data_IF_745112041201
#
_entry.id   IF_745112041201
#
_cell.length_a   1.000
_cell.length_b   1.000
_cell.length_c   1.000
_cell.angle_alpha   90.00
_cell.angle_beta   90.00
_cell.angle_gamma   90.00
#
_symmetry.space_group_name_H-M   'P 1'
#
loop_
_entity.id
_entity.type
_entity.pdbx_description
1 polymer ?
#
# COMPACT_ATOMS: atom_id res chain seq x y z
N UNK A 1 -4.07 -53.25 44.01
CA UNK A 1 -3.99 -51.51 44.23
C UNK A 1 -2.52 -51.27 43.94
N UNK A 2 -2.23 -50.62 43.81
CA UNK A 2 -2.66 -49.13 42.93
C UNK A 2 -1.99 -49.03 41.53
N UNK A 3 -2.88 -48.44 41.04
CA UNK A 3 -2.76 -47.65 39.62
C UNK A 3 -2.08 -46.47 39.52
N UNK A 4 -1.21 -45.81 38.50
CA UNK A 4 -0.89 -44.68 38.91
C UNK A 4 -1.13 -44.42 36.90
N UNK A 5 -1.98 -42.83 37.28
CA UNK A 5 -2.36 -42.44 36.11
C UNK A 5 -1.12 -41.30 35.21
N UNK A 6 -0.64 -41.72 34.36
CA UNK A 6 0.08 -40.63 33.84
C UNK A 6 -0.67 -39.78 33.36
N UNK A 7 -0.49 -38.55 33.25
CA UNK A 7 -0.95 -37.29 32.92
C UNK A 7 -0.20 -36.77 31.75
N UNK A 8 -0.52 -37.19 30.60
CA UNK A 8 0.04 -36.38 29.29
C UNK A 8 -0.23 -34.79 29.58
N UNK A 9 0.84 -34.08 29.76
CA UNK A 9 0.86 -32.69 29.98
C UNK A 9 0.91 -32.38 28.27
N UNK A 10 -0.52 -31.93 27.56
CA UNK A 10 0.01 -31.77 25.92
C UNK A 10 0.09 -30.36 25.79
N UNK A 11 1.32 -30.11 25.51
CA UNK A 11 1.68 -28.36 24.52
C UNK A 11 0.56 -28.56 23.72
N UNK A 12 0.42 -27.10 24.14
CA UNK A 12 -0.20 -26.40 22.74
C UNK A 12 0.73 -25.33 22.45
N UNK A 13 1.04 -26.19 21.20
CA UNK A 13 2.14 -25.48 20.10
C UNK A 13 1.40 -24.31 19.59
N UNK A 14 1.35 -23.37 20.19
CA UNK A 14 1.11 -22.05 19.25
C UNK A 14 2.20 -21.61 18.29
N UNK A 15 1.64 -21.67 16.95
CA UNK A 15 1.95 -21.69 15.47
C UNK A 15 2.10 -19.89 15.92
N UNK A 16 2.72 -19.42 15.92
CA UNK A 16 3.33 -18.02 15.56
C UNK A 16 2.94 -18.26 14.10
N UNK A 17 1.85 -17.30 13.40
CA UNK A 17 1.71 -16.70 12.13
C UNK A 17 2.76 -15.63 12.11
N UNK A 18 3.72 -15.78 11.88
CA UNK A 18 4.71 -14.87 11.18
C UNK A 18 4.28 -13.71 10.20
N UNK A 19 3.55 -12.35 10.56
CA UNK A 19 3.30 -12.03 9.23
C UNK A 19 4.84 -11.06 8.40
N UNK A 20 4.44 -10.70 7.33
CA UNK A 20 5.35 -10.23 6.50
C UNK A 20 5.73 -8.80 7.13
N UNK A 21 6.41 -8.67 7.43
CA UNK A 21 7.19 -7.20 7.79
C UNK A 21 8.17 -6.80 6.39
N UNK A 22 8.53 -6.06 6.53
CA UNK A 22 9.63 -4.98 5.57
C UNK A 22 10.97 -5.52 5.96
N UNK A 23 11.29 -6.59 7.18
CA UNK A 23 12.15 -7.05 7.87
C UNK A 23 11.87 -8.66 8.13
N UNK A 24 12.90 -9.32 8.03
CA UNK A 24 12.40 -10.84 8.65
C UNK A 24 12.41 -11.14 9.89
N UNK A 25 10.97 -11.19 10.31
CA UNK A 25 10.61 -11.69 11.42
C UNK A 25 11.26 -12.64 12.01
N UNK A 26 12.27 -13.98 11.53
CA UNK A 26 12.99 -14.23 12.42
C UNK A 26 13.98 -13.72 13.11
N UNK A 27 14.20 -13.05 12.85
CA UNK A 27 15.50 -12.31 13.02
C UNK A 27 15.51 -10.77 14.01
N UNK A 28 13.89 -10.71 14.22
CA UNK A 28 13.20 -9.29 15.42
C UNK A 28 14.42 -9.64 16.77
N UNK A 29 14.66 -9.02 17.33
CA UNK A 29 15.48 -8.55 18.31
C UNK A 29 15.01 -7.93 19.51
N UNK A 30 14.31 -6.72 19.21
CA UNK A 30 13.78 -5.94 20.14
C UNK A 30 12.16 -6.11 20.38
N UNK A 31 11.61 -5.70 21.20
CA UNK A 31 10.42 -5.91 21.64
C UNK A 31 9.69 -5.07 20.98
N UNK A 32 10.26 -4.01 19.84
CA UNK A 32 8.95 -3.38 19.25
C UNK A 32 9.29 -4.21 17.76
N UNK A 33 10.35 -4.58 17.35
CA UNK A 33 10.80 -5.63 16.01
C UNK A 33 9.54 -7.06 16.83
N UNK A 34 9.55 -7.77 17.37
CA UNK A 34 8.56 -9.06 18.04
C UNK A 34 6.86 -8.15 18.20
N UNK A 35 6.94 -7.00 18.62
CA UNK A 35 5.13 -6.74 18.31
C UNK A 35 4.98 -6.15 16.94
N UNK A 36 6.08 -5.82 16.42
CA UNK A 36 5.57 -5.69 14.47
C UNK A 36 5.39 -6.70 14.36
N UNK A 37 6.15 -8.10 14.08
CA UNK A 37 5.91 -8.94 13.24
C UNK A 37 4.57 -9.87 14.02
N UNK A 38 4.00 -9.58 15.29
CA UNK A 38 2.75 -10.31 15.91
C UNK A 38 1.76 -9.46 15.76
N UNK A 39 2.25 -8.18 14.88
CA UNK A 39 0.80 -7.64 15.01
C UNK A 39 0.67 -7.16 12.99
N UNK A 40 -0.48 -7.36 12.76
CA UNK A 40 -1.08 -7.81 11.12
C UNK A 40 -0.32 -6.18 10.78
N UNK A 41 -1.15 -5.40 11.34
CA UNK A 41 -1.69 -4.07 10.97
C UNK A 41 -0.40 -3.09 11.50
N UNK A 42 1.11 -3.61 12.44
CA UNK A 42 2.25 -2.87 12.56
C UNK A 42 2.91 -3.70 11.12
N UNK A 43 2.68 -4.66 10.80
CA UNK A 43 3.69 -5.13 10.01
C UNK A 43 3.08 -4.89 8.92
N UNK A 44 2.48 -4.72 8.07
CA UNK A 44 1.44 -3.66 7.41
C UNK A 44 2.39 -2.24 6.82
N UNK A 45 2.47 -1.52 8.26
CA UNK A 45 2.88 -0.24 8.41
C UNK A 45 4.30 -0.50 8.31
N UNK A 46 5.03 -1.30 8.63
CA UNK A 46 6.69 -1.84 8.30
C UNK A 46 6.83 -1.84 6.86
N UNK A 47 5.92 -2.67 6.36
CA UNK A 47 5.75 -2.78 4.50
C UNK A 47 5.98 -1.35 3.84
N UNK A 48 4.85 -0.67 4.09
CA UNK A 48 4.52 1.09 3.31
C UNK A 48 5.61 1.58 3.84
N UNK A 49 6.31 1.74 4.89
CA UNK A 49 7.54 2.42 5.45
C UNK A 49 8.55 2.29 4.76
N UNK A 50 9.09 1.03 4.19
CA UNK A 50 9.62 0.52 2.70
C UNK A 50 9.92 0.88 1.62
N UNK A 51 8.30 1.13 1.43
CA UNK A 51 7.95 1.30 -0.17
C UNK A 51 8.02 3.10 0.13
N UNK A 52 7.50 3.66 1.01
CA UNK A 52 7.80 5.22 1.15
C UNK A 52 9.11 5.44 1.17
N UNK A 53 10.19 5.21 1.69
CA UNK A 53 11.16 4.95 2.08
C UNK A 53 12.18 5.09 0.67
N UNK A 54 11.89 3.79 0.12
CA UNK A 54 12.68 3.44 -1.47
C UNK A 54 12.02 4.63 -2.20
N UNK A 55 10.87 5.15 -2.22
CA UNK A 55 10.45 6.08 -3.66
C UNK A 55 10.70 7.67 -2.76
N UNK A 56 11.40 7.65 -1.43
CA UNK A 56 12.11 8.77 -1.21
C UNK A 56 13.73 8.84 -1.82
N UNK A 57 14.12 7.97 -1.34
CA UNK A 57 15.57 7.60 -1.83
C UNK A 57 15.72 7.93 -3.07
N UNK A 58 14.97 7.39 -4.15
CA UNK A 58 14.66 7.87 -6.00
C UNK A 58 14.72 9.54 -6.12
N UNK A 59 13.84 9.88 -5.28
CA UNK A 59 13.44 11.44 -5.11
C UNK A 59 14.42 12.09 -4.37
N UNK A 60 15.20 11.62 -3.90
CA UNK A 60 16.45 12.62 -2.44
C UNK A 60 17.30 13.06 -3.38
N UNK A 61 17.90 14.40 -3.70
CA UNK A 61 19.52 14.89 -3.76
C UNK A 61 20.45 14.34 -2.81
N UNK A 62 20.22 13.98 -1.70
CA UNK A 62 21.29 13.40 -0.71
C UNK A 62 20.61 12.32 0.19
N UNK A 63 20.69 11.29 -0.47
CA UNK A 63 20.50 9.60 -0.07
C UNK A 63 21.00 9.14 1.20
N UNK A 64 22.28 9.62 0.87
CA UNK A 64 23.37 9.25 2.86
C UNK A 64 23.02 10.31 3.69
N UNK A 65 22.40 11.85 3.51
CA UNK A 65 21.91 11.78 4.53
C UNK A 65 20.51 11.35 5.41
N UNK A 66 19.69 10.92 4.48
CA UNK A 66 18.29 9.95 4.21
C UNK A 66 18.53 9.12 4.76
N UNK A 67 19.31 8.48 4.13
CA UNK A 67 19.75 6.65 5.01
C UNK A 67 19.90 7.10 6.41
N UNK A 68 20.81 7.99 7.06
CA UNK A 68 21.10 8.39 8.41
C UNK A 68 19.86 8.81 8.88
N UNK A 69 19.28 9.20 8.71
CA UNK A 69 18.17 9.61 8.96
C UNK A 69 17.26 8.51 9.60
N UNK A 70 16.88 7.83 8.46
CA UNK A 70 15.99 6.27 8.50
C UNK A 70 17.02 5.63 9.72
N UNK A 71 17.83 4.85 9.89
CA UNK A 71 18.57 4.72 10.70
C UNK A 71 18.50 5.09 11.81
N UNK A 72 18.72 6.19 12.25
CA UNK A 72 18.11 7.05 13.44
C UNK A 72 16.80 7.18 13.98
N UNK A 73 15.70 7.06 13.05
CA UNK A 73 14.26 6.82 13.41
C UNK A 73 14.11 5.55 13.44
N UNK A 74 14.88 4.17 13.05
CA UNK A 74 14.90 3.34 13.65
C UNK A 74 14.90 2.63 14.86
N UNK A 75 16.25 3.69 15.66
CA UNK A 75 16.89 3.57 16.91
C UNK A 75 15.42 4.11 17.45
N UNK A 76 15.32 5.44 17.42
CA UNK A 76 14.37 6.42 18.12
C UNK A 76 13.12 5.36 18.47
N UNK A 77 11.95 4.70 17.79
CA UNK A 77 11.48 3.74 17.59
C UNK A 77 11.24 2.87 19.03
N UNK A 78 12.61 1.93 19.24
CA UNK A 78 12.42 1.46 20.34
C UNK A 78 12.23 1.92 21.13
N UNK A 79 12.03 3.33 21.43
CA UNK A 79 11.83 3.83 22.65
C UNK A 79 10.04 3.65 23.40
N UNK A 80 9.60 2.88 21.87
CA UNK A 80 7.95 2.60 22.51
C UNK A 80 8.14 1.01 22.93
N UNK A 81 9.01 0.51 23.05
CA UNK A 81 9.06 -1.48 23.59
C UNK A 81 7.10 -1.94 22.87
N UNK A 82 7.26 -2.33 23.48
CA UNK A 82 6.20 -3.27 22.73
C UNK A 82 4.43 -2.88 22.76
N UNK A 83 4.32 -0.93 23.03
CA UNK A 83 3.43 -0.75 22.60
C UNK A 83 2.71 -0.50 21.08
N UNK A 84 1.80 -1.14 20.90
CA UNK A 84 1.06 -0.70 19.54
C UNK A 84 0.42 0.35 19.19
N UNK A 85 0.67 1.70 19.98
CA UNK A 85 -0.42 2.61 19.41
C UNK A 85 0.58 3.48 19.62
N UNK A 86 2.22 3.45 20.09
CA UNK A 86 3.36 4.32 20.25
C UNK A 86 3.75 4.25 18.88
N UNK A 87 3.88 2.49 18.56
CA UNK A 87 4.67 2.13 17.28
C UNK A 87 3.90 2.82 16.22
N UNK A 88 2.87 2.47 16.41
CA UNK A 88 1.76 2.74 14.97
C UNK A 88 1.58 4.43 14.34
N UNK A 89 1.49 5.05 15.94
CA UNK A 89 2.07 6.83 15.59
C UNK A 89 3.70 7.17 14.98
N UNK A 90 4.37 6.18 15.69
CA UNK A 90 6.12 6.19 15.16
C UNK A 90 6.33 6.27 13.76
N UNK A 91 5.47 5.06 13.43
CA UNK A 91 4.90 4.69 11.73
C UNK A 91 4.85 5.54 11.05
N UNK A 92 2.94 5.82 11.15
CA UNK A 92 2.33 6.78 10.33
C UNK A 92 3.22 8.26 10.52
N UNK A 93 3.77 9.12 11.28
CA UNK A 93 4.81 10.19 11.30
C UNK A 93 5.23 9.86 9.99
N UNK A 94 6.62 9.00 10.31
CA UNK A 94 7.81 8.55 9.28
C UNK A 94 7.27 8.37 8.11
N UNK A 95 6.35 7.84 7.44
CA UNK A 95 5.67 7.77 6.44
C UNK A 95 5.21 9.00 5.85
N UNK A 96 4.19 9.55 6.53
CA UNK A 96 4.02 11.03 6.20
C UNK A 96 5.22 12.42 5.90
N UNK A 97 6.30 12.19 6.59
CA UNK A 97 7.60 12.51 6.20
C UNK A 97 8.07 12.39 5.10
N UNK A 98 8.22 11.00 4.68
CA UNK A 98 8.81 10.43 3.61
C UNK A 98 7.84 10.64 2.13
N UNK A 99 6.86 10.81 2.40
CA UNK A 99 5.66 11.68 1.50
C UNK A 99 5.71 12.85 0.94
N UNK A 100 5.96 13.89 2.16
CA UNK A 100 6.16 15.11 1.95
C UNK A 100 7.73 15.41 1.11
N UNK A 101 8.04 14.37 1.73
CA UNK A 101 9.64 14.69 1.38
C UNK A 101 9.90 14.02 -0.57
N UNK A 102 8.85 12.89 -0.83
CA UNK A 102 9.00 12.78 -2.58
C UNK A 102 8.24 13.84 -2.97
N UNK A 103 6.83 14.40 -2.54
CA UNK A 103 6.14 15.30 -3.16
C UNK A 103 6.69 16.36 -3.50
N UNK A 104 7.33 17.59 -2.18
CA UNK A 104 8.16 18.57 -2.33
C UNK A 104 9.11 18.71 -3.30
N UNK A 105 10.12 17.41 -3.76
CA UNK A 105 11.35 17.04 -4.72
C UNK A 105 10.39 16.78 -5.68
N UNK A 106 9.29 15.82 -5.82
CA UNK A 106 8.61 16.20 -7.22
C UNK A 106 7.95 17.44 -7.92
N UNK A 107 7.56 18.42 -7.14
CA UNK A 107 7.22 19.76 -7.58
C UNK A 107 8.06 19.90 -8.73
N UNK A 108 6.95 20.54 -9.76
CA UNK A 108 7.78 20.98 -11.20
C UNK A 108 8.38 22.05 -10.81
N UNK A 109 9.73 22.06 -10.95
CA UNK A 109 10.52 23.47 -11.10
C UNK A 109 9.94 24.68 -11.98
N UNK A 110 9.27 25.60 -11.23
CA UNK A 110 8.46 26.78 -11.33
C UNK A 110 9.30 27.09 -12.29
N UNK A 111 8.16 27.11 -13.96
CA UNK A 111 8.97 27.78 -14.75
C UNK A 111 9.25 29.12 -14.56
N UNK A 112 10.69 29.28 -14.85
CA UNK A 112 10.85 30.99 -15.28
C UNK A 112 10.25 31.15 -15.85
N UNK A 113 9.73 32.86 -15.70
CA UNK A 113 8.90 33.49 -16.19
C UNK A 113 9.51 33.81 -17.73
N UNK A 114 8.65 33.00 -18.93
CA UNK A 114 8.95 32.96 -20.20
C UNK A 114 8.57 34.05 -20.67
N UNK A 115 9.70 34.84 -20.94
CA UNK A 115 9.67 36.32 -22.02
C UNK A 115 8.32 36.24 -22.98
N UNK A 116 7.46 37.07 -23.54
CA UNK A 116 6.26 36.49 -24.30
C UNK A 116 6.59 37.65 -25.82
N UNK A 117 7.36 37.16 -26.45
CA UNK A 117 7.54 36.87 -27.88
C UNK A 117 8.32 35.54 -28.60
N UNK A 118 7.06 34.70 -28.79
CA UNK A 118 7.32 34.28 -30.19
C UNK A 118 5.65 33.68 -30.26
N UNK A 119 5.62 33.80 -31.42
CA UNK A 119 4.20 33.46 -32.69
C UNK A 119 4.14 31.94 -32.46
N UNK A 120 2.52 31.49 -32.31
CA UNK A 120 2.62 30.33 -32.48
C UNK A 120 2.68 29.63 -33.79
N UNK A 121 4.07 28.52 -33.90
CA UNK A 121 4.11 27.75 -35.57
C UNK A 121 3.55 26.50 -35.29
N UNK A 122 2.35 25.99 -35.49
CA UNK A 122 1.37 24.91 -35.60
C UNK A 122 2.02 23.24 -36.34
N UNK A 123 2.08 22.23 -35.40
CA UNK A 123 2.13 21.48 -35.71
C UNK A 123 1.90 20.26 -35.72
N UNK A 124 0.43 19.67 -35.52
CA UNK A 124 0.23 18.12 -36.18
C UNK A 124 -0.20 17.20 -35.05
N UNK A 125 -1.48 16.59 -35.05
CA UNK A 125 -1.92 15.34 -34.19
C UNK A 125 -1.17 14.36 -34.54
N UNK A 126 -0.89 13.41 -33.33
CA UNK A 126 -0.59 11.98 -33.45
C UNK A 126 -1.59 11.51 -32.96
N UNK A 127 -2.31 10.24 -33.28
CA UNK A 127 -3.26 9.37 -32.37
C UNK A 127 -2.88 8.43 -31.97
N UNK A 128 -2.91 7.89 -30.59
CA UNK A 128 -2.66 7.11 -30.71
C UNK A 128 -3.71 6.01 -29.31
N UNK A 129 -4.01 5.42 -30.09
CA UNK A 129 -5.24 4.53 -29.69
C UNK A 129 -4.69 3.69 -28.79
N UNK A 130 -5.12 3.60 -27.57
CA UNK A 130 -5.03 2.46 -26.42
C UNK A 130 -6.57 2.08 -26.24
N UNK A 131 -7.33 1.02 -26.08
CA UNK A 131 -8.66 0.32 -25.93
C UNK A 131 -9.15 0.97 -24.61
N UNK A 132 -9.47 1.87 -24.32
CA UNK A 132 -10.58 2.64 -23.50
C UNK A 132 -11.42 0.82 -23.09
N UNK A 133 -11.60 0.45 -21.88
CA UNK A 133 -12.05 -0.62 -21.07
C UNK A 133 -13.82 -0.14 -21.35
N UNK A 134 -14.93 -0.49 -21.97
CA UNK A 134 -16.04 -0.22 -22.44
C UNK A 134 -16.92 -0.41 -21.11
N UNK A 135 -18.29 0.85 -20.85
CA UNK A 135 -18.25 0.21 -19.37
C UNK A 135 -19.48 -0.30 -19.73
N UNK A 136 -19.23 -1.62 -18.77
CA UNK A 136 -20.51 -2.27 -18.45
C UNK A 136 -21.19 -2.24 -17.16
N UNK A 137 -22.76 -1.96 -17.56
CA UNK A 137 -23.56 -1.68 -16.57
C UNK A 137 -24.08 -2.23 -15.39
N UNK A 138 -23.78 -0.98 -13.70
CA UNK A 138 -24.47 -1.13 -12.78
C UNK A 138 -25.05 -2.70 -12.46
N UNK A 139 -24.22 -3.09 -11.25
CA UNK A 139 -24.61 -4.15 -10.13
C UNK A 139 -24.73 -3.47 -8.78
N UNK A 140 -25.89 -2.89 -8.05
CA UNK A 140 -25.46 -3.18 -6.73
C UNK A 140 -25.39 -4.06 -5.60
N UNK A 141 -24.49 -4.02 -4.57
CA UNK A 141 -23.81 -4.69 -3.58
C UNK A 141 -23.42 -6.24 -3.90
N UNK A 142 -22.22 -6.13 -4.99
CA UNK A 142 -21.99 -7.43 -5.47
C UNK A 142 -20.57 -7.46 -4.44
N UNK A 143 -20.63 -9.16 -3.93
CA UNK A 143 -18.99 -9.48 -3.38
C UNK A 143 -18.45 -10.25 -4.40
N UNK A 144 -17.48 -10.13 -4.60
CA UNK A 144 -15.95 -10.37 -5.64
C UNK A 144 -15.38 -11.33 -4.38
N UNK A 145 -15.09 -12.99 -4.63
CA UNK A 145 -14.23 -13.37 -3.81
C UNK A 145 -13.42 -13.97 -5.02
N UNK A 146 -11.74 -13.71 -4.54
CA UNK A 146 -10.73 -14.31 -5.52
C UNK A 146 -9.54 -13.85 -4.65
N UNK A 147 -8.13 -14.05 -5.57
CA UNK A 147 -6.89 -13.11 -5.00
C UNK A 147 -6.37 -12.19 -5.71
N UNK A 148 -5.91 -11.31 -5.06
CA UNK A 148 -5.03 -9.79 -5.39
C UNK A 148 -3.88 -10.43 -6.21
N UNK A 149 -3.97 -10.06 -7.80
CA UNK A 149 -3.07 -10.02 -8.31
C UNK A 149 -2.08 -9.03 -8.65
N UNK A 150 -2.77 -7.64 -8.65
CA UNK A 150 -1.72 -6.32 -8.87
C UNK A 150 -2.15 -5.11 -8.39
N UNK A 151 -1.61 -4.48 -8.04
CA UNK A 151 -1.77 -3.15 -7.85
C UNK A 151 -1.20 -2.04 -8.78
N UNK A 152 -1.76 -1.03 -9.56
CA UNK A 152 -1.53 0.09 -10.65
C UNK A 152 -2.17 0.93 -10.33
N UNK A 153 -1.15 2.24 -9.91
CA UNK A 153 -1.49 4.14 -9.73
C UNK A 153 -0.63 4.39 -10.96
N UNK A 154 -1.38 5.18 -11.59
CA UNK A 154 -1.23 6.49 -12.35
C UNK A 154 -2.37 7.59 -11.82
N UNK A 155 -3.04 8.23 -12.45
CA UNK A 155 -3.71 9.25 -11.84
C UNK A 155 -4.89 8.50 -11.14
N UNK A 156 -5.40 7.29 -11.28
CA UNK A 156 -5.79 6.81 -10.22
C UNK A 156 -5.24 5.40 -10.05
N UNK A 157 -5.63 4.67 -8.89
CA UNK A 157 -4.85 3.47 -8.62
C UNK A 157 -6.32 1.98 -8.27
N UNK A 158 -5.64 1.64 -8.93
CA UNK A 158 -6.80 0.15 -9.11
C UNK A 158 -5.93 -0.96 -8.85
N UNK A 159 -6.82 -2.11 -8.32
CA UNK A 159 -6.54 -3.29 -7.59
C UNK A 159 -6.84 -4.50 -8.78
N UNK A 160 -6.11 -4.86 -8.90
CA UNK A 160 -6.53 -6.60 -9.81
C UNK A 160 -7.06 -7.18 -9.05
N UNK A 161 -8.28 -8.02 -9.09
CA UNK A 161 -8.52 -9.70 -8.10
C UNK A 161 -8.76 -10.60 -9.54
N UNK A 162 -7.80 -11.79 -9.23
CA UNK A 162 -8.64 -12.74 -9.85
C UNK A 162 -9.72 -13.76 -9.17
N UNK A 163 -10.37 -14.07 -9.61
CA UNK A 163 -11.46 -14.98 -9.53
C UNK A 163 -11.10 -16.15 -9.24
N UNK A 164 -12.40 -17.11 -8.59
CA UNK A 164 -12.07 -18.86 -9.03
C UNK A 164 -12.26 -19.32 -10.04
N UNK A 165 -12.66 -19.06 -11.14
CA UNK A 165 -13.07 -18.83 -12.53
C UNK A 165 -11.65 -19.03 -13.32
N UNK A 166 -10.76 -17.86 -12.69
CA UNK A 166 -9.23 -17.58 -13.62
C UNK A 166 -9.47 -15.65 -14.33
N UNK A 167 -10.71 -15.64 -14.23
CA UNK A 167 -10.80 -13.84 -14.77
C UNK A 167 -10.39 -12.78 -13.36
N UNK A 168 -10.23 -12.36 -14.51
CA UNK A 168 -9.22 -10.53 -13.94
C UNK A 168 -10.32 -9.83 -14.17
N UNK A 169 -10.91 -9.02 -12.59
CA UNK A 169 -11.70 -7.78 -12.26
C UNK A 169 -10.62 -6.91 -12.13
N UNK A 170 -10.75 -5.65 -12.63
CA UNK A 170 -10.07 -4.38 -12.37
C UNK A 170 -11.13 -3.47 -11.77
N UNK A 171 -10.42 -2.80 -10.61
CA UNK A 171 -11.57 -1.73 -9.94
C UNK A 171 -10.56 -0.69 -9.36
N UNK A 172 -11.20 0.88 -9.15
CA UNK A 172 -10.36 1.76 -8.15
C UNK A 172 -10.32 1.02 -7.06
N UNK A 173 -8.97 0.86 -6.27
CA UNK A 173 -8.89 0.83 -4.77
C UNK A 173 -9.55 2.12 -3.90
N UNK A 174 -10.86 1.79 -3.20
CA UNK A 174 -11.15 2.76 -2.50
C UNK A 174 -11.55 2.55 -1.23
N UNK A 175 -11.11 0.68 -0.81
CA UNK A 175 -11.58 0.61 -0.07
C UNK A 175 -10.38 1.50 1.52
N UNK A 176 -10.70 1.09 2.32
CA UNK A 176 -9.88 1.51 3.67
C UNK A 176 -8.67 1.31 3.73
N UNK A 177 -7.98 0.19 3.48
CA UNK A 177 -6.83 -0.84 2.76
C UNK A 177 -5.97 0.23 2.23
N UNK A 178 -7.07 0.47 1.05
CA UNK A 178 -6.39 1.39 -0.06
C UNK A 178 -5.59 2.55 0.14
N UNK A 179 -6.38 3.32 1.42
CA UNK A 179 -5.86 4.81 1.76
C UNK A 179 -4.38 4.74 1.65
N UNK A 180 -3.58 3.84 2.30
CA UNK A 180 -2.24 4.08 2.84
C UNK A 180 -1.15 3.32 1.49
N UNK A 181 -1.78 2.88 0.31
CA UNK A 181 -1.68 2.38 -0.93
C UNK A 181 -1.41 3.54 -2.07
N UNK A 182 -3.02 3.94 -1.75
CA UNK A 182 -2.87 5.18 -2.86
C UNK A 182 -1.75 6.31 -2.59
N UNK A 183 -1.72 6.83 -0.93
CA UNK A 183 -0.63 7.44 -0.89
C UNK A 183 0.86 7.34 -1.35
N UNK A 184 1.01 6.16 -0.92
CA UNK A 184 2.09 5.97 -1.60
C UNK A 184 2.30 5.68 -2.63
N UNK A 185 1.22 5.36 -3.62
CA UNK A 185 1.12 4.87 -4.80
C UNK A 185 1.56 3.35 -5.12
N UNK A 186 1.97 2.62 -4.16
CA UNK A 186 2.26 1.22 -3.81
C UNK A 186 1.85 0.19 -2.83
N UNK A 187 1.51 -1.21 -3.13
CA UNK A 187 1.20 -2.02 -2.70
C UNK A 187 2.14 -3.09 -1.77
N UNK A 188 2.01 -3.42 -0.49
CA UNK A 188 2.77 -3.83 0.23
C UNK A 188 2.95 -5.27 -1.24
N UNK A 189 3.88 -6.34 -0.85
CA UNK A 189 3.92 -7.56 -1.64
C UNK A 189 3.26 -8.86 -1.38
N UNK A 190 3.50 -8.46 0.11
CA UNK A 190 2.76 -9.48 1.03
C UNK A 190 1.52 -9.72 1.04
N UNK A 191 0.57 -8.57 -0.03
CA UNK A 191 -0.78 -8.92 -0.03
C UNK A 191 -0.89 -9.77 -1.30
N UNK A 192 -0.50 -9.63 -2.47
CA UNK A 192 -0.10 -10.18 -3.41
C UNK A 192 -0.11 -11.99 -3.46
N UNK A 193 -1.20 -12.27 -4.40
CA UNK A 193 -1.82 -13.85 -4.11
C UNK A 193 -2.68 -13.76 -2.71
N UNK A 194 -3.03 -12.63 -1.79
CA UNK A 194 -3.89 -12.92 -0.20
C UNK A 194 -5.54 -13.20 -1.15
N UNK A 195 -6.12 -13.75 -1.00
CA UNK A 195 -7.19 -13.95 -0.80
C UNK A 195 -8.06 -13.40 0.18
N UNK A 196 -9.18 -12.74 -0.67
CA UNK A 196 -9.93 -11.43 -0.63
C UNK A 196 -11.43 -12.34 -0.98
N UNK A 197 -12.12 -11.03 -0.18
CA UNK A 197 -14.01 -11.06 -0.60
C UNK A 197 -13.94 -9.57 -0.60
N UNK A 198 -14.15 -8.95 -1.73
CA UNK A 198 -14.38 -7.58 -2.09
C UNK A 198 -15.65 -7.59 -2.27
N UNK A 199 -16.38 -6.07 -1.79
CA UNK A 199 -17.09 -5.23 -2.25
C UNK A 199 -17.12 -4.63 -3.47
N UNK A 200 -17.87 -4.53 -4.57
CA UNK A 200 -18.19 -3.85 -5.71
C UNK A 200 -19.05 -2.84 -5.41
N UNK A 201 -18.69 -1.34 -5.49
CA UNK A 201 -19.52 -0.50 -5.23
C UNK A 201 -19.00 0.65 -7.02
N UNK A 202 -18.91 1.77 -6.87
CA UNK A 202 -18.72 2.76 -7.84
C UNK A 202 -18.25 3.83 -7.07
N UNK A 203 -16.75 4.58 -8.06
CA UNK A 203 -16.34 5.50 -7.78
C UNK A 203 -15.69 6.65 -8.90
N UNK A 204 -15.34 7.96 -8.72
CA UNK A 204 -15.10 8.47 -9.71
C UNK A 204 -13.99 8.56 -9.76
N UNK A 205 -13.60 8.73 -11.20
CA UNK A 205 -11.91 8.32 -11.77
C UNK A 205 -11.93 10.52 -11.75
N UNK A 206 -10.01 10.54 -11.70
CA UNK A 206 -9.44 12.11 -12.03
C UNK A 206 -8.59 11.22 -13.18
N UNK A 207 -8.82 12.61 -13.59
CA UNK A 207 -7.43 12.90 -14.57
C UNK A 207 -5.90 13.47 -14.05
N UNK A 208 -4.94 13.23 -14.44
CA UNK A 208 -3.93 13.78 -13.74
C UNK A 208 -3.74 15.61 -13.25
N UNK A 209 -4.85 16.43 -13.96
CA UNK A 209 -5.33 17.42 -13.50
C UNK A 209 -6.42 18.16 -12.66
N UNK A 210 -7.07 16.93 -12.09
CA UNK A 210 -7.49 16.69 -10.73
C UNK A 210 -9.18 17.01 -11.68
N UNK A 211 -9.12 16.65 -12.64
CA UNK A 211 -10.72 16.96 -13.32
C UNK A 211 -11.47 15.41 -13.59
N UNK A 212 -12.62 15.50 -12.96
CA UNK A 212 -13.99 14.66 -12.94
C UNK A 212 -13.79 14.00 -14.71
N UNK A 213 -13.29 12.67 -14.75
CA UNK A 213 -13.28 11.39 -16.01
C UNK A 213 -14.60 10.86 -15.67
N UNK A 214 -15.59 10.61 -14.81
CA UNK A 214 -16.78 10.07 -14.65
C UNK A 214 -16.27 8.91 -13.34
N UNK A 215 -17.63 7.92 -13.64
CA UNK A 215 -17.31 6.70 -12.52
C UNK A 215 -17.65 5.42 -12.69
N UNK A 216 -16.67 4.79 -12.37
CA UNK A 216 -16.43 3.30 -12.60
C UNK A 216 -16.67 2.30 -11.83
N UNK A 217 -16.56 1.05 -11.62
CA UNK A 217 -16.59 -0.04 -10.69
C UNK A 217 -15.05 0.52 -9.90
N UNK A 218 -15.27 0.42 -8.16
CA UNK A 218 -14.42 0.45 -7.54
C UNK A 218 -14.97 -1.14 -6.12
N UNK A 219 -13.79 -0.93 -5.58
CA UNK A 219 -13.51 -2.12 -4.32
C UNK A 219 -13.81 -0.94 -3.07
N UNK A 220 -14.61 -0.97 -2.80
CA UNK A 220 -14.91 -0.05 -1.62
C UNK A 220 -14.79 -0.86 -0.20
N UNK A 221 -14.77 -2.01 -0.25
CA UNK A 221 -14.17 -2.71 1.12
C UNK A 221 -13.66 -3.99 0.50
N UNK A 222 -12.19 -4.19 1.04
CA UNK A 222 -11.30 -5.74 0.91
C UNK A 222 -11.59 -6.02 2.33
N UNK A 223 -12.15 -7.21 2.61
CA UNK A 223 -12.38 -9.03 3.22
C UNK A 223 -10.88 -9.70 3.26
N UNK A 224 -9.66 -9.69 3.81
CA UNK A 224 -9.07 -10.90 3.74
C UNK A 224 -9.29 -12.28 4.41
N UNK A 225 -9.27 -13.22 3.56
CA UNK A 225 -9.49 -14.68 3.94
C UNK A 225 -8.12 -15.52 4.57
N UNK A 226 -8.60 -15.97 5.58
CA UNK A 226 -7.47 -17.13 5.56
C UNK A 226 -6.97 -17.67 4.67
#
# INVERSE_FOLDING_TARGET
MKIIPALILASLFCTSTSYAAGFDCSKAKSPSEKTICGTTSLANLDEILVLSFNKALEASADAKALKTAQLAWLKAREACASKVDCITEAYTTRISELIHLVAKNQQPVASTPANPSAKPVATQATTNNNPTPTPTPKPAGKTLSGSIVSYECGDNCYLTVKDEQGNDHVALCTAPQCDSWNEVAAMPTSFLKKKVQVSVGRAKQYDGAGNEMGEMDAFDKILFLP
#
